data_IF_005055986515
#
_entry.id   IF_005055986515
#
_cell.length_a   1.000
_cell.length_b   1.000
_cell.length_c   1.000
_cell.angle_alpha   90.00
_cell.angle_beta   90.00
_cell.angle_gamma   90.00
#
_symmetry.space_group_name_H-M   'P 1'
#
loop_
_entity.id
_entity.type
_entity.pdbx_description
1 polymer ?
#
# COMPACT_ATOMS: atom_id res chain seq x y z
N UNK A 1 73.26 8.81 -38.85
CA UNK A 1 74.27 8.02 -38.88
C UNK A 1 75.54 8.16 -37.90
N UNK A 2 76.13 7.37 -37.84
CA UNK A 2 75.89 5.89 -36.72
C UNK A 2 77.07 6.02 -35.32
N UNK A 3 76.32 5.14 -34.41
CA UNK A 3 77.27 4.35 -33.67
C UNK A 3 78.43 4.70 -32.61
N UNK A 4 78.43 4.60 -31.20
CA UNK A 4 78.55 3.11 -30.94
C UNK A 4 78.28 3.11 -29.56
N UNK A 5 77.84 1.85 -29.25
CA UNK A 5 78.05 0.71 -28.28
C UNK A 5 78.50 1.04 -27.26
N UNK A 6 78.54 0.70 -25.25
CA UNK A 6 78.86 -0.92 -24.60
C UNK A 6 77.63 -0.56 -23.87
N UNK A 7 76.51 -1.68 -23.63
CA UNK A 7 76.79 -2.90 -23.08
C UNK A 7 77.34 -3.21 -21.25
N UNK A 8 76.12 -3.02 -20.38
CA UNK A 8 76.46 -4.41 -19.70
C UNK A 8 75.24 -4.90 -18.73
N UNK A 9 75.27 -6.07 -19.37
CA UNK A 9 73.79 -7.27 -18.95
C UNK A 9 74.50 -8.24 -17.68
N UNK A 10 73.14 -8.07 -16.80
CA UNK A 10 73.40 -9.19 -15.94
C UNK A 10 71.94 -10.12 -16.16
N UNK A 11 71.48 -10.89 -16.88
CA UNK A 11 70.95 -11.71 -16.60
C UNK A 11 70.69 -12.44 -15.05
N UNK A 12 69.27 -12.41 -14.38
CA UNK A 12 69.04 -13.39 -13.37
C UNK A 12 67.87 -13.71 -13.59
N UNK A 13 66.66 -14.30 -13.92
CA UNK A 13 66.72 -16.42 -14.18
C UNK A 13 65.46 -15.61 -13.88
N UNK A 14 64.43 -16.43 -14.32
CA UNK A 14 63.25 -16.90 -14.12
C UNK A 14 63.04 -17.27 -12.46
N UNK A 15 62.27 -16.82 -11.83
CA UNK A 15 61.98 -17.66 -10.58
C UNK A 15 60.15 -16.96 -10.44
N UNK A 16 59.28 -18.21 -11.27
CA UNK A 16 57.78 -17.37 -10.83
C UNK A 16 57.53 -17.38 -9.75
N UNK A 17 57.40 -15.68 -8.90
CA UNK A 17 56.67 -15.50 -7.79
C UNK A 17 55.40 -14.71 -8.08
N UNK A 18 54.00 -15.11 -7.65
CA UNK A 18 52.89 -14.50 -8.11
C UNK A 18 52.38 -13.15 -8.42
N UNK A 19 52.16 -12.73 -9.61
CA UNK A 19 51.57 -11.12 -9.33
C UNK A 19 50.53 -11.39 -8.89
N UNK A 20 50.28 -10.63 -7.17
CA UNK A 20 49.68 -10.69 -6.18
C UNK A 20 50.18 -8.82 -6.15
N UNK A 21 49.03 -8.18 -7.50
CA UNK A 21 48.70 -7.25 -7.77
C UNK A 21 47.69 -7.00 -6.33
N UNK A 22 48.21 -6.70 -5.42
CA UNK A 22 47.60 -5.66 -3.56
C UNK A 22 46.52 -5.10 -4.75
N UNK A 23 45.59 -5.36 -5.07
CA UNK A 23 43.79 -4.37 -5.19
C UNK A 23 43.92 -3.66 -3.83
N UNK A 24 44.48 -2.77 -3.33
CA UNK A 24 44.50 -2.16 -2.50
C UNK A 24 43.31 -1.78 -2.22
N UNK A 25 43.15 -2.23 -1.06
CA UNK A 25 41.62 -2.59 0.07
C UNK A 25 40.98 -0.61 -0.62
N UNK A 26 40.58 -0.64 -1.26
CA UNK A 26 39.52 0.79 -1.09
C UNK A 26 39.00 0.70 0.28
N UNK A 27 39.51 1.80 1.25
CA UNK A 27 39.31 1.68 2.56
C UNK A 27 37.61 2.24 2.60
N UNK A 28 37.07 0.72 2.44
CA UNK A 28 35.32 1.29 2.56
C UNK A 28 35.39 2.45 3.92
N UNK A 29 35.74 3.73 3.29
CA UNK A 29 35.26 4.93 4.50
C UNK A 29 33.19 4.43 4.25
N UNK A 30 33.79 3.82 5.60
CA UNK A 30 32.09 3.35 6.05
C UNK A 30 31.73 4.99 6.05
N UNK A 31 30.39 5.29 5.14
CA UNK A 31 29.92 6.31 5.32
C UNK A 31 28.84 6.36 6.66
N UNK A 32 29.72 7.39 7.25
CA UNK A 32 29.55 7.91 8.21
C UNK A 32 27.64 7.93 8.46
N UNK A 33 26.48 7.52 8.86
CA UNK A 33 25.25 7.86 8.84
C UNK A 33 25.20 9.43 9.95
N UNK A 34 24.23 9.96 9.24
CA UNK A 34 23.95 11.49 9.50
C UNK A 34 23.82 11.82 11.39
N UNK A 35 23.01 10.62 12.06
CA UNK A 35 23.38 10.85 13.41
C UNK A 35 25.17 10.45 13.95
N UNK A 36 26.06 9.48 13.09
CA UNK A 36 27.09 9.39 13.42
C UNK A 36 28.00 10.73 13.56
N UNK A 37 27.84 11.01 12.08
CA UNK A 37 28.39 12.65 11.48
C UNK A 37 27.88 14.03 12.54
N UNK A 38 26.63 14.04 12.97
CA UNK A 38 26.77 15.44 13.34
C UNK A 38 27.14 14.77 15.08
N UNK A 39 26.73 13.56 15.92
CA UNK A 39 27.75 13.26 16.63
C UNK A 39 29.20 13.02 16.85
N UNK A 40 29.85 13.13 15.77
CA UNK A 40 31.50 13.51 15.82
C UNK A 40 31.71 14.93 16.53
N UNK A 41 30.81 15.54 15.49
CA UNK A 41 31.11 17.00 16.24
C UNK A 41 30.58 17.97 17.26
N UNK A 42 29.52 17.24 17.36
CA UNK A 42 28.81 17.42 18.20
C UNK A 42 29.62 17.03 19.92
N UNK A 43 29.99 15.83 19.89
CA UNK A 43 30.87 15.58 20.58
C UNK A 43 32.64 16.34 21.00
N UNK A 44 33.04 16.74 19.63
CA UNK A 44 34.22 17.85 20.01
C UNK A 44 33.76 19.58 20.39
N UNK A 45 32.47 19.69 20.48
CA UNK A 45 32.34 20.71 21.35
C UNK A 45 32.08 20.59 22.70
N UNK A 46 31.59 19.39 23.10
CA UNK A 46 31.74 18.86 24.35
C UNK A 46 33.24 18.65 25.04
N UNK A 47 34.35 18.13 24.28
CA UNK A 47 35.71 17.93 24.53
C UNK A 47 36.44 19.67 24.21
N UNK A 48 35.52 20.99 23.82
CA UNK A 48 36.39 21.97 23.64
C UNK A 48 37.59 22.07 22.72
N UNK A 49 37.88 20.74 21.83
CA UNK A 49 38.79 21.13 20.91
C UNK A 49 38.11 21.34 19.11
N UNK A 50 39.10 22.49 18.84
CA UNK A 50 38.80 22.85 17.46
C UNK A 50 37.09 23.68 17.69
N UNK A 51 36.66 24.09 17.89
CA UNK A 51 35.08 24.56 18.55
C UNK A 51 34.69 25.11 17.20
N UNK A 52 35.61 25.95 16.60
CA UNK A 52 35.09 27.16 15.38
C UNK A 52 35.05 26.15 14.42
N UNK A 53 35.47 25.16 13.95
CA UNK A 53 35.31 23.56 12.87
C UNK A 53 34.43 23.40 12.66
N UNK A 54 34.37 22.72 14.11
CA UNK A 54 32.73 21.54 14.38
C UNK A 54 31.78 22.74 14.76
N UNK A 55 31.85 23.88 14.57
CA UNK A 55 30.79 24.30 14.55
C UNK A 55 29.99 24.93 13.09
N UNK A 56 31.36 24.93 11.96
CA UNK A 56 31.24 25.15 10.92
C UNK A 56 30.79 23.63 9.87
N UNK A 57 31.13 22.92 10.44
CA UNK A 57 30.55 21.41 10.13
C UNK A 57 29.49 21.03 10.30
N UNK A 58 29.00 21.36 11.52
CA UNK A 58 27.24 21.22 12.03
C UNK A 58 26.51 22.62 11.30
N UNK A 59 27.05 23.49 10.82
CA UNK A 59 26.44 24.38 9.88
C UNK A 59 26.06 23.78 8.23
N UNK A 60 27.33 23.44 8.00
CA UNK A 60 27.45 22.96 6.65
C UNK A 60 26.55 21.35 6.44
N UNK A 61 26.11 20.59 7.57
CA UNK A 61 25.99 19.25 7.19
C UNK A 61 24.47 18.95 6.66
N UNK A 62 24.28 18.52 5.78
CA UNK A 62 22.83 18.63 5.30
C UNK A 62 22.12 17.34 5.50
N UNK A 63 21.75 17.33 7.06
CA UNK A 63 21.16 16.01 8.19
C UNK A 63 19.81 16.84 8.31
N UNK A 64 18.75 15.52 8.67
CA UNK A 64 17.45 16.03 9.36
C UNK A 64 17.64 16.28 10.34
N UNK A 65 16.54 16.50 11.12
CA UNK A 65 16.52 17.06 12.44
C UNK A 65 16.67 16.73 13.39
N UNK A 66 16.22 15.13 13.35
CA UNK A 66 16.30 13.92 13.92
C UNK A 66 18.08 13.46 14.65
N UNK A 67 18.53 13.55 13.44
CA UNK A 67 20.02 13.72 13.73
C UNK A 67 20.64 14.83 14.78
N UNK A 68 20.26 15.88 14.65
CA UNK A 68 20.76 16.74 15.64
C UNK A 68 20.31 16.96 17.49
N UNK A 69 18.93 16.26 17.27
CA UNK A 69 17.77 15.75 18.37
C UNK A 69 18.23 14.79 19.46
N UNK A 70 18.96 13.71 18.23
CA UNK A 70 19.37 12.31 19.30
C UNK A 70 21.06 12.51 19.31
N UNK A 71 21.53 13.65 18.81
CA UNK A 71 22.69 13.82 19.45
C UNK A 71 22.49 14.88 21.14
N UNK A 72 21.33 15.78 21.12
CA UNK A 72 20.43 16.79 22.13
C UNK A 72 21.80 17.86 21.78
N UNK A 73 21.95 18.32 20.25
CA UNK A 73 23.34 19.08 19.65
C UNK A 73 22.40 20.57 20.01
N UNK A 74 21.62 20.79 20.56
CA UNK A 74 21.17 22.33 20.71
C UNK A 74 21.46 22.47 22.44
N UNK A 75 21.13 21.81 23.14
CA UNK A 75 21.82 21.75 24.40
C UNK A 75 23.25 21.79 24.37
N UNK A 76 24.09 20.92 23.93
CA UNK A 76 25.38 20.83 24.11
C UNK A 76 25.69 22.11 23.66
N UNK A 77 25.14 22.72 22.52
CA UNK A 77 25.61 24.40 21.92
C UNK A 77 25.06 25.50 23.18
N UNK A 78 24.13 25.23 23.57
CA UNK A 78 23.78 25.95 24.96
C UNK A 78 24.64 25.81 26.21
N UNK A 79 24.86 24.88 26.52
CA UNK A 79 25.82 24.61 27.97
C UNK A 79 27.47 24.85 27.67
N UNK A 80 27.88 24.41 26.21
CA UNK A 80 29.14 24.43 25.92
C UNK A 80 30.51 25.55 25.42
N UNK A 81 29.09 26.41 24.62
CA UNK A 81 28.60 27.25 23.33
C UNK A 81 29.09 28.53 24.24
N UNK A 82 27.34 28.93 23.94
CA UNK A 82 26.52 30.04 24.47
C UNK A 82 27.64 31.02 25.43
N UNK A 83 27.89 30.01 26.67
CA UNK A 83 28.71 31.07 27.94
C UNK A 83 29.99 31.46 27.51
N UNK A 84 30.43 30.90 26.08
CA UNK A 84 31.90 31.53 25.42
C UNK A 84 31.81 33.15 25.39
N UNK A 85 30.31 33.33 24.67
CA UNK A 85 30.01 34.98 23.61
C UNK A 85 30.63 34.73 22.51
N UNK A 86 31.76 34.02 22.39
CA UNK A 86 32.70 34.85 21.15
C UNK A 86 32.08 33.56 19.73
N UNK A 87 30.83 33.18 19.88
CA UNK A 87 30.86 31.92 18.73
C UNK A 87 29.21 32.19 18.54
N UNK A 88 28.31 33.87 18.70
CA UNK A 88 27.33 34.13 18.70
C UNK A 88 26.74 33.82 17.01
N UNK A 89 27.48 34.16 16.32
CA UNK A 89 27.54 34.08 14.41
C UNK A 89 27.26 32.69 14.51
N UNK A 90 28.24 32.06 14.70
CA UNK A 90 27.41 30.27 14.62
C UNK A 90 26.65 29.53 15.07
N UNK A 91 26.10 30.48 16.48
CA UNK A 91 24.81 29.67 17.04
C UNK A 91 23.41 30.63 16.46
N UNK A 92 23.76 31.29 15.83
CA UNK A 92 22.56 32.19 15.29
C UNK A 92 22.34 31.58 13.78
N UNK A 93 23.54 31.08 13.23
CA UNK A 93 22.85 30.09 12.09
C UNK A 93 23.13 28.75 12.05
N UNK A 94 23.19 28.33 13.24
CA UNK A 94 22.53 26.92 13.72
C UNK A 94 20.99 26.71 14.09
N UNK A 95 20.94 28.14 15.10
CA UNK A 95 19.39 28.19 14.93
C UNK A 95 17.99 28.37 14.23
N UNK A 96 18.82 29.51 12.81
CA UNK A 96 18.24 29.51 11.92
C UNK A 96 17.95 28.35 10.89
N UNK A 97 18.93 27.58 10.74
CA UNK A 97 19.21 25.96 10.12
C UNK A 97 18.29 25.31 10.77
N UNK A 98 18.25 25.00 12.22
CA UNK A 98 17.38 24.30 12.98
C UNK A 98 15.85 24.24 12.64
N UNK A 99 15.30 25.92 12.32
CA UNK A 99 13.97 26.11 12.26
C UNK A 99 13.71 26.07 10.73
N UNK A 100 14.72 26.40 10.31
CA UNK A 100 14.54 26.23 8.34
C UNK A 100 14.28 24.69 8.27
N UNK A 101 14.56 23.39 8.96
CA UNK A 101 14.46 22.45 8.82
C UNK A 101 13.21 21.72 9.48
N UNK A 102 12.90 22.18 10.66
CA UNK A 102 11.52 21.86 11.58
C UNK A 102 10.31 22.10 10.37
N UNK A 103 10.68 23.89 9.60
CA UNK A 103 9.72 23.93 9.03
C UNK A 103 9.80 23.61 7.86
N UNK A 104 10.25 22.64 6.83
CA UNK A 104 10.61 22.17 5.95
C UNK A 104 10.19 20.36 6.52
N UNK A 105 10.18 19.91 7.45
CA UNK A 105 9.66 18.54 7.80
C UNK A 105 8.60 19.01 7.90
N UNK A 106 7.65 19.77 8.78
CA UNK A 106 6.34 20.14 9.16
C UNK A 106 5.65 20.71 7.64
N UNK A 107 5.78 21.06 7.24
CA UNK A 107 5.51 21.29 5.21
C UNK A 107 5.29 20.20 4.73
N UNK A 108 6.13 18.88 4.75
CA UNK A 108 6.31 17.96 3.95
C UNK A 108 5.46 16.86 4.61
N UNK A 109 5.12 16.82 5.79
CA UNK A 109 4.48 16.16 7.02
C UNK A 109 2.88 16.18 6.07
N UNK A 110 2.90 17.56 6.33
CA UNK A 110 1.55 18.45 6.08
C UNK A 110 0.87 17.78 4.61
N UNK A 111 1.82 18.09 3.67
CA UNK A 111 1.79 17.75 2.54
C UNK A 111 1.49 16.41 2.29
N UNK A 112 2.43 15.19 2.77
CA UNK A 112 1.90 13.76 2.78
C UNK A 112 0.46 13.92 3.08
N UNK A 113 -0.09 14.25 4.66
CA UNK A 113 -1.19 13.82 4.49
C UNK A 113 -2.64 14.48 4.07
N UNK A 114 -2.04 15.49 3.79
CA UNK A 114 -3.11 16.09 2.59
C UNK A 114 -3.31 15.09 1.38
N UNK A 115 -2.39 14.72 0.62
CA UNK A 115 -2.36 13.29 -0.14
C UNK A 115 -2.59 12.22 0.21
N UNK A 116 -2.99 11.98 1.76
CA UNK A 116 -2.76 10.86 1.69
C UNK A 116 -4.60 10.93 1.90
N UNK A 117 -5.35 11.68 2.12
CA UNK A 117 -6.57 12.11 2.73
C UNK A 117 -7.62 12.40 0.98
N UNK A 118 -6.37 12.99 0.16
CA UNK A 118 -7.03 13.03 -1.22
C UNK A 118 -7.51 11.88 -1.73
N UNK A 119 -6.02 10.62 -1.43
CA UNK A 119 -6.57 9.26 -2.08
C UNK A 119 -7.29 8.63 -1.41
N UNK A 120 -7.45 9.02 0.20
CA UNK A 120 -8.59 8.25 0.51
C UNK A 120 -9.92 8.63 0.19
N UNK A 121 -10.23 9.36 -0.13
CA UNK A 121 -11.83 10.07 -0.41
C UNK A 121 -11.77 9.66 -2.00
N UNK A 122 -10.82 9.27 -2.65
CA UNK A 122 -11.04 8.84 -3.94
C UNK A 122 -11.36 7.38 -4.00
N UNK A 123 -10.63 6.81 -3.29
CA UNK A 123 -10.98 5.11 -2.61
C UNK A 123 -12.80 5.21 -2.32
N UNK A 124 -12.74 6.18 -1.47
CA UNK A 124 -14.11 6.08 -0.83
C UNK A 124 -15.36 5.85 -2.48
N UNK A 125 -14.94 7.42 -2.61
CA UNK A 125 -15.52 7.46 -3.90
C UNK A 125 -16.25 6.82 -5.02
N UNK A 126 -15.01 5.83 -5.10
CA UNK A 126 -14.92 4.84 -6.29
C UNK A 126 -15.99 3.44 -6.06
N UNK A 127 -15.50 3.45 -4.32
CA UNK A 127 -16.46 2.30 -3.78
C UNK A 127 -17.77 2.55 -4.05
N UNK A 128 -18.08 4.01 -3.68
CA UNK A 128 -19.72 4.44 -3.73
C UNK A 128 -20.29 4.09 -4.92
N UNK A 129 -19.66 4.91 -5.97
CA UNK A 129 -20.09 4.61 -7.76
C UNK A 129 -19.99 2.83 -7.87
N UNK A 130 -18.91 2.43 -7.30
CA UNK A 130 -19.24 0.64 -7.71
C UNK A 130 -20.61 0.18 -6.96
N UNK A 131 -20.76 0.16 -5.78
CA UNK A 131 -22.21 0.18 -5.04
C UNK A 131 -23.63 0.53 -5.31
N UNK A 132 -23.18 1.46 -5.78
CA UNK A 132 -24.62 2.26 -6.60
C UNK A 132 -24.95 1.09 -7.80
N UNK A 133 -24.04 1.09 -8.98
CA UNK A 133 -24.02 0.35 -9.94
C UNK A 133 -24.56 -1.29 -9.49
N UNK A 134 -23.82 -1.82 -8.56
CA UNK A 134 -23.85 -3.07 -8.09
C UNK A 134 -26.11 -3.13 -7.95
N UNK A 135 -26.01 -2.07 -7.26
CA UNK A 135 -27.68 -1.94 -6.85
C UNK A 135 -27.97 -1.64 -7.79
N UNK A 136 -27.92 -0.92 -8.61
CA UNK A 136 -28.68 -0.32 -10.02
C UNK A 136 -28.92 -2.02 -11.18
N UNK A 137 -27.90 -2.27 -10.80
CA UNK A 137 -27.62 -3.87 -12.11
C UNK A 137 -28.85 -5.29 -11.16
N UNK A 138 -29.16 -4.91 -10.08
CA UNK A 138 -29.50 -5.93 -8.97
C UNK A 138 -31.06 -5.42 -9.37
N UNK A 139 -31.17 -4.00 -9.17
CA UNK A 139 -32.84 -3.38 -9.48
C UNK A 139 -33.56 -3.94 -10.65
N UNK A 140 -32.10 -4.17 -12.02
CA UNK A 140 -32.97 -4.08 -13.33
C UNK A 140 -32.95 -5.48 -13.14
N UNK A 141 -32.25 -6.51 -13.08
CA UNK A 141 -32.36 -7.63 -13.16
C UNK A 141 -34.04 -8.32 -12.14
N UNK A 142 -34.39 -7.48 -10.93
CA UNK A 142 -35.26 -7.97 -10.35
C UNK A 142 -36.84 -7.28 -11.17
N UNK A 143 -36.52 -6.01 -11.80
CA UNK A 143 -37.51 -5.33 -12.60
C UNK A 143 -37.16 -6.35 -14.40
N UNK A 144 -36.54 -6.54 -14.68
CA UNK A 144 -36.36 -7.85 -15.51
C UNK A 144 -37.46 -9.18 -15.30
N UNK A 145 -36.63 -9.35 -14.48
CA UNK A 145 -37.49 -10.71 -14.06
C UNK A 145 -39.38 -10.65 -13.56
N UNK A 146 -39.84 -9.59 -12.83
CA UNK A 146 -40.86 -9.20 -12.82
C UNK A 146 -41.92 -8.50 -14.18
N UNK A 147 -41.62 -7.69 -15.27
CA UNK A 147 -41.92 -7.09 -15.95
C UNK A 147 -41.66 -9.00 -17.32
N UNK A 148 -41.04 -9.74 -16.76
CA UNK A 148 -41.10 -11.20 -17.88
C UNK A 148 -42.53 -11.91 -17.69
N UNK A 149 -43.06 -11.89 -16.36
CA UNK A 149 -44.04 -12.58 -15.77
C UNK A 149 -45.34 -11.90 -16.54
N UNK A 150 -45.27 -11.93 -17.85
CA UNK A 150 -46.71 -12.12 -18.62
C UNK A 150 -47.37 -13.40 -17.92
N UNK A 151 -48.48 -12.99 -17.61
CA UNK A 151 -48.91 -13.99 -16.94
C UNK A 151 -49.39 -15.00 -18.03
N UNK A 152 -49.22 -16.36 -18.70
CA UNK A 152 -49.70 -17.11 -19.51
C UNK A 152 -51.09 -16.88 -19.72
N UNK A 153 -51.92 -16.15 -20.33
CA UNK A 153 -53.13 -15.99 -20.57
C UNK A 153 -53.37 -17.59 -20.78
N UNK A 154 -54.45 -17.69 -19.72
CA UNK A 154 -54.94 -19.48 -19.41
C UNK A 154 -55.55 -19.49 -20.69
N UNK A 155 -55.45 -20.04 -21.91
CA UNK A 155 -55.82 -20.55 -23.41
C UNK A 155 -56.40 -21.86 -22.42
N UNK A 156 -57.56 -21.77 -22.27
CA UNK A 156 -58.79 -22.73 -21.59
C UNK A 156 -58.74 -23.26 -22.66
N UNK A 157 -57.42 -24.43 -23.58
CA UNK A 157 -58.02 -25.35 -24.67
C UNK A 157 -58.35 -26.39 -23.51
N UNK A 158 -59.99 -26.46 -23.69
CA UNK A 158 -60.52 -27.45 -23.35
C UNK A 158 -60.25 -29.13 -24.44
N UNK A 159 -60.17 -29.34 -23.86
CA UNK A 159 -58.73 -31.33 -24.55
C UNK A 159 -60.69 -31.53 -25.25
N UNK A 160 -60.64 -31.52 -26.36
CA UNK A 160 -61.24 -32.01 -27.49
C UNK A 160 -61.64 -33.20 -27.63
N UNK A 161 -62.62 -33.85 -26.89
CA UNK A 161 -62.82 -34.97 -26.68
C UNK A 161 -64.04 -35.60 -27.77
N UNK A 162 -64.59 -34.52 -28.78
CA UNK A 162 -65.21 -35.13 -29.87
C UNK A 162 -64.88 -36.09 -30.49
N UNK A 163 -63.29 -36.28 -31.17
CA UNK A 163 -62.85 -37.95 -31.29
C UNK A 163 -63.09 -38.89 -30.55
N UNK A 164 -63.53 -39.03 -29.28
CA UNK A 164 -63.74 -40.23 -28.43
C UNK A 164 -65.25 -40.59 -28.88
N UNK A 165 -65.82 -41.45 -29.70
CA UNK A 165 -67.13 -41.97 -29.46
C UNK A 165 -66.82 -42.88 -28.03
N UNK A 166 -67.31 -42.80 -27.08
CA UNK A 166 -67.93 -43.73 -26.29
C UNK A 166 -68.87 -44.23 -27.02
N UNK A 167 -68.59 -45.63 -27.25
CA UNK A 167 -69.72 -46.50 -27.61
C UNK A 167 -70.35 -47.17 -26.08
N UNK A 168 -71.34 -47.20 -25.50
CA UNK A 168 -72.06 -48.19 -25.14
C UNK A 168 -72.41 -49.55 -25.51
N UNK A 169 -71.51 -50.43 -24.61
CA UNK A 169 -71.99 -51.58 -25.37
C UNK A 169 -73.37 -52.11 -24.30
N UNK A 170 -74.32 -52.36 -25.36
CA UNK A 170 -75.42 -53.10 -25.10
C UNK A 170 -75.19 -53.94 -24.23
N UNK A 171 -75.70 -54.01 -22.65
CA UNK A 171 -75.50 -55.35 -22.01
C UNK A 171 -76.85 -56.40 -22.65
N UNK A 172 -76.09 -57.25 -23.18
CA UNK A 172 -77.00 -58.62 -22.98
C UNK A 172 -77.40 -58.44 -21.61
N UNK A 173 -78.87 -58.69 -21.65
CA UNK A 173 -79.98 -58.93 -20.51
C UNK A 173 -79.43 -60.05 -19.24
N UNK A 174 -78.53 -60.07 -18.25
CA UNK A 174 -79.09 -60.87 -17.40
C UNK A 174 -79.27 -60.32 -16.32
N UNK A 175 -80.41 -61.00 -15.53
CA UNK A 175 -80.23 -60.49 -14.12
C UNK A 175 -79.75 -61.15 -13.04
N UNK A 176 -79.15 -59.77 -12.30
CA UNK A 176 -79.29 -59.99 -11.07
C UNK A 176 -78.66 -58.58 -9.91
N UNK A 177 -79.63 -58.10 -9.33
CA UNK A 177 -79.38 -57.43 -7.95
C UNK A 177 -79.02 -58.37 -6.87
N UNK A 178 -78.55 -57.39 -5.44
CA UNK A 178 -78.71 -56.20 -5.31
C UNK A 178 -77.38 -55.77 -4.74
N UNK A 179 -76.73 -55.02 -4.49
CA UNK A 179 -77.08 -53.57 -2.96
C UNK A 179 -76.62 -52.76 -3.66
N UNK A 180 -77.15 -51.43 -2.65
CA UNK A 180 -76.96 -50.38 -2.40
C UNK A 180 -76.38 -50.17 -0.93
N UNK A 181 -75.17 -49.03 -0.79
CA UNK A 181 -74.50 -48.72 0.08
C UNK A 181 -74.34 -47.50 -0.14
N UNK A 182 -74.87 -46.34 0.62
CA UNK A 182 -74.38 -44.97 1.08
C UNK A 182 -73.24 -44.90 1.73
N UNK A 183 -72.37 -44.03 1.52
CA UNK A 183 -71.61 -43.30 2.45
C UNK A 183 -70.57 -42.30 1.65
N UNK A 184 -70.21 -41.37 2.17
CA UNK A 184 -70.81 -40.29 3.39
C UNK A 184 -70.01 -38.84 3.09
N UNK A 185 -70.92 -38.20 2.99
CA UNK A 185 -70.65 -36.14 3.23
C UNK A 185 -69.18 -36.40 4.35
N UNK A 186 -68.16 -35.56 3.23
CA UNK A 186 -67.42 -34.31 3.97
C UNK A 186 -67.37 -33.12 3.41
N UNK A 187 -67.80 -32.36 4.58
CA UNK A 187 -67.46 -30.91 4.38
C UNK A 187 -66.47 -30.38 4.64
N UNK A 188 -66.23 -28.93 3.90
CA UNK A 188 -65.22 -28.28 4.38
C UNK A 188 -65.10 -27.14 5.45
N UNK A 189 -64.11 -27.08 6.03
CA UNK A 189 -64.01 -26.15 7.05
C UNK A 189 -63.64 -24.68 6.06
N UNK A 190 -64.89 -23.51 6.36
CA UNK A 190 -64.75 -22.21 5.85
C UNK A 190 -64.66 -21.62 7.40
N UNK A 191 -63.74 -20.49 7.65
CA UNK A 191 -64.11 -19.88 9.13
C UNK A 191 -63.08 -20.17 9.99
N UNK A 192 -62.44 -18.90 10.38
CA UNK A 192 -62.47 -17.28 10.07
C UNK A 192 -61.04 -16.74 10.25
#
# INVERSE_FOLDING_TARGET
MPSSTSSSSTKSSAAAQSIIQSRGIKKIEKRLTATQYVGKYTERLVLGVRRTYALDRLIDADCPICAFEENLTEKVLEKHIAPLGMYSYHLNKLAQKFDKIRRKDLINTQRKLAKSRECNAYIENQMMILEQKTQEEVNELFTAAMGSTCAPKKTSMKPDYSKYRIVKRSKSSTSSTPTSSSSSSSSSPTSQ
#
